data_IF_470645221560
#
_entry.id   IF_470645221560
#
_cell.length_a   1.000
_cell.length_b   1.000
_cell.length_c   1.000
_cell.angle_alpha   90.00
_cell.angle_beta   90.00
_cell.angle_gamma   90.00
#
_symmetry.space_group_name_H-M   'P 1'
#
loop_
_entity.id
_entity.type
_entity.pdbx_description
1 polymer ?
#
# COMPACT_ATOMS: atom_id res chain seq x y z
N UNK A 1 1.58 4.70 12.92
CA UNK A 1 1.70 3.14 12.40
C UNK A 1 3.46 3.21 12.65
N UNK A 2 4.13 4.07 12.21
CA UNK A 2 5.77 3.86 12.05
C UNK A 2 6.37 3.45 13.26
N UNK A 3 6.17 4.27 14.14
CA UNK A 3 6.77 4.39 15.51
C UNK A 3 6.76 3.11 15.96
N UNK A 4 5.36 2.11 16.30
CA UNK A 4 5.00 0.95 16.85
C UNK A 4 5.91 0.37 15.94
N UNK A 5 6.25 0.14 14.87
CA UNK A 5 7.27 -1.18 14.08
C UNK A 5 8.43 -0.42 14.88
N UNK A 6 9.01 0.54 14.85
CA UNK A 6 10.16 0.91 14.98
C UNK A 6 10.41 0.28 16.60
N UNK A 7 9.52 0.45 17.67
CA UNK A 7 9.48 0.10 18.56
C UNK A 7 9.42 -1.49 19.24
N UNK A 8 8.46 -2.16 18.25
CA UNK A 8 8.75 -3.50 18.52
C UNK A 8 10.17 -4.36 17.53
N UNK A 9 10.80 -3.34 16.79
CA UNK A 9 11.69 -3.43 16.07
C UNK A 9 13.33 -3.72 16.93
N UNK A 10 13.03 -2.57 18.07
CA UNK A 10 13.98 -2.33 19.30
C UNK A 10 13.78 -2.92 20.53
N UNK A 11 12.48 -3.36 21.12
CA UNK A 11 11.99 -3.82 22.69
C UNK A 11 12.41 -5.15 21.93
N UNK A 12 11.88 -6.47 21.48
CA UNK A 12 11.49 -7.36 20.93
C UNK A 12 13.18 -8.12 21.05
N UNK A 13 13.41 -9.47 22.09
CA UNK A 13 14.80 -10.34 22.34
C UNK A 13 14.66 -11.15 20.60
N UNK A 14 15.36 -11.12 20.31
CA UNK A 14 15.81 -11.94 18.55
C UNK A 14 15.11 -11.38 17.79
N UNK A 15 14.80 -10.45 17.60
CA UNK A 15 13.72 -10.09 16.19
C UNK A 15 14.50 -10.16 15.19
N UNK A 16 15.89 -10.12 15.10
CA UNK A 16 16.68 -10.15 13.94
C UNK A 16 16.56 -11.65 13.06
N UNK A 17 16.05 -12.62 13.74
CA UNK A 17 15.62 -13.79 13.43
C UNK A 17 14.73 -14.46 12.89
N UNK A 18 13.66 -13.43 12.80
CA UNK A 18 11.83 -13.09 12.85
C UNK A 18 12.11 -11.95 11.39
N UNK A 19 10.71 -12.20 10.19
CA UNK A 19 10.41 -11.53 9.22
C UNK A 19 9.23 -10.58 10.01
N UNK A 20 9.28 -9.28 10.17
CA UNK A 20 8.68 -8.29 10.31
C UNK A 20 6.93 -7.80 9.30
N UNK A 21 6.27 -8.90 8.79
CA UNK A 21 5.12 -9.05 8.37
C UNK A 21 3.92 -7.68 8.91
N UNK A 22 3.63 -7.13 8.11
CA UNK A 22 2.47 -5.71 8.33
C UNK A 22 1.41 -5.81 7.33
N UNK A 23 -0.42 -6.16 8.21
CA UNK A 23 -1.56 -6.14 7.17
C UNK A 23 -2.04 -5.28 7.71
N UNK A 24 -1.77 -4.19 6.59
CA UNK A 24 -2.81 -2.97 6.75
C UNK A 24 -4.38 -2.97 6.01
N UNK A 25 -5.08 -2.43 6.45
CA UNK A 25 -6.61 -1.82 6.00
C UNK A 25 -6.74 -0.60 5.98
N UNK A 26 -7.42 -0.17 5.57
CA UNK A 26 -7.56 0.80 4.39
C UNK A 26 -8.98 1.32 5.05
N UNK A 27 -9.56 1.30 5.84
CA UNK A 27 -11.10 2.03 7.27
C UNK A 27 -10.59 3.37 7.02
N UNK A 28 -9.17 4.22 7.01
CA UNK A 28 -9.46 5.28 7.10
C UNK A 28 -8.52 5.89 5.47
N UNK A 29 -8.35 5.39 4.37
CA UNK A 29 -7.60 5.84 3.30
C UNK A 29 -5.95 5.82 3.82
N UNK A 30 -5.40 5.01 4.77
CA UNK A 30 -4.29 5.65 4.97
C UNK A 30 -3.45 3.86 5.25
N UNK A 31 -3.94 2.64 4.30
CA UNK A 31 -3.43 1.69 4.37
C UNK A 31 -1.97 1.83 3.94
N UNK A 32 -1.69 2.04 2.66
CA UNK A 32 -0.34 2.02 1.63
C UNK A 32 0.68 2.77 2.97
N UNK A 33 0.25 4.10 3.09
CA UNK A 33 0.97 4.90 3.53
C UNK A 33 1.59 4.36 5.41
N UNK A 34 0.87 3.28 5.82
CA UNK A 34 1.14 2.81 7.17
C UNK A 34 1.89 1.94 6.50
N UNK A 35 1.58 0.79 5.85
CA UNK A 35 2.69 -0.07 5.08
C UNK A 35 3.82 0.60 4.83
N UNK A 36 4.44 1.70 3.88
CA UNK A 36 5.05 2.48 3.67
C UNK A 36 6.07 2.93 4.79
N UNK A 37 5.62 3.53 5.75
CA UNK A 37 6.37 3.73 7.23
C UNK A 37 6.72 2.76 8.25
N UNK A 38 5.81 1.29 7.83
CA UNK A 38 6.28 0.42 8.59
C UNK A 38 8.17 -0.15 7.92
N UNK A 39 7.96 -0.09 6.75
CA UNK A 39 9.11 -0.17 5.76
C UNK A 39 10.15 0.65 6.15
N UNK A 40 9.92 1.75 6.45
CA UNK A 40 10.94 2.51 7.00
C UNK A 40 11.59 2.43 8.36
N UNK A 41 10.67 1.44 8.95
CA UNK A 41 11.06 1.44 10.61
C UNK A 41 11.13 -0.05 10.48
N UNK A 42 11.41 -0.95 9.57
CA UNK A 42 12.12 -2.07 9.84
C UNK A 42 11.12 -3.49 9.27
N UNK A 43 9.98 -3.15 8.90
CA UNK A 43 9.32 -4.05 8.42
C UNK A 43 9.71 -5.16 6.89
N UNK A 44 9.79 -5.93 6.91
CA UNK A 44 10.65 -6.85 5.64
C UNK A 44 9.82 -7.17 4.67
N UNK A 45 7.92 -7.78 5.60
CA UNK A 45 7.45 -8.24 4.74
C UNK A 45 5.79 -7.61 4.58
N UNK A 46 5.01 -7.11 3.71
CA UNK A 46 4.03 -6.47 3.71
C UNK A 46 2.92 -7.35 3.02
N UNK A 47 2.16 -7.47 3.96
CA UNK A 47 0.70 -7.82 2.97
C UNK A 47 0.13 -6.82 2.51
N UNK A 48 -0.74 -7.37 1.35
CA UNK A 48 -1.26 -6.22 0.20
C UNK A 48 -1.88 -7.49 -0.13
N UNK A 49 -2.94 -6.60 -1.35
CA UNK A 49 -3.98 -7.29 -2.42
C UNK A 49 -3.84 -6.18 -4.04
N UNK A 50 -3.98 -6.66 -4.69
CA UNK A 50 -4.44 -6.27 -6.29
C UNK A 50 -6.02 -5.93 -5.72
N UNK A 51 -5.52 -4.23 -6.36
CA UNK A 51 -7.08 -3.45 -6.13
C UNK A 51 -6.70 -3.47 -4.89
N UNK A 52 -6.45 -3.90 -3.77
CA UNK A 52 -6.82 -3.31 -2.53
C UNK A 52 -7.66 -3.96 -2.12
N UNK A 53 -8.62 -4.95 -3.01
CA UNK A 53 -9.29 -5.96 -2.28
C UNK A 53 -9.37 -6.30 -1.36
N UNK A 54 -10.42 -6.41 -0.30
CA UNK A 54 -10.63 -6.71 0.92
C UNK A 54 -12.01 -6.39 1.59
N UNK A 55 -11.95 -6.85 2.74
CA UNK A 55 -13.29 -6.36 3.66
C UNK A 55 -13.74 -5.29 3.84
N UNK A 56 -14.91 -4.51 4.13
CA UNK A 56 -15.04 -3.32 4.10
C UNK A 56 -14.38 -2.06 3.21
N UNK A 57 -13.29 -1.26 3.60
CA UNK A 57 -12.63 -0.35 2.84
C UNK A 57 -11.23 -1.25 2.06
N UNK A 58 -11.09 -2.09 2.30
CA UNK A 58 -10.17 -3.10 1.43
C UNK A 58 -8.75 -3.29 2.22
N UNK A 59 -7.57 -3.46 1.49
CA UNK A 59 -6.51 -3.78 2.43
C UNK A 59 -5.64 -2.57 1.76
N UNK A 60 -4.37 -2.81 1.99
CA UNK A 60 -3.07 -2.12 1.33
C UNK A 60 -2.91 -2.70 -0.25
N UNK A 61 -2.76 -1.20 -1.17
CA UNK A 61 -2.70 -1.81 -2.49
C UNK A 61 -1.77 -2.60 -2.93
N UNK A 62 -1.35 -3.56 -3.38
CA UNK A 62 0.06 -4.11 -3.34
C UNK A 62 0.91 -3.39 -5.06
N UNK A 63 0.02 -3.16 -6.15
CA UNK A 63 0.84 -1.54 -7.54
C UNK A 63 0.50 -0.30 -6.26
N UNK A 64 0.18 0.23 -5.60
CA UNK A 64 0.73 1.45 -4.99
C UNK A 64 1.81 0.75 -4.20
N UNK A 65 2.05 -0.18 -3.03
CA UNK A 65 3.24 0.51 -2.40
C UNK A 65 4.51 -0.68 -3.54
N UNK A 66 4.38 -1.31 -4.28
CA UNK A 66 5.35 -1.80 -5.62
C UNK A 66 6.25 -0.73 -6.46
N UNK A 67 4.86 0.03 -6.44
CA UNK A 67 5.12 1.61 -7.68
C UNK A 67 6.03 2.79 -6.62
N UNK A 68 5.03 2.56 -5.09
CA UNK A 68 6.14 3.95 -4.43
C UNK A 68 7.69 3.22 -4.17
N UNK A 69 8.06 2.12 -4.07
CA UNK A 69 8.87 1.36 -3.73
C UNK A 69 10.26 1.56 -5.04
N UNK A 70 9.31 1.29 -6.22
CA UNK A 70 10.02 1.56 -7.61
C UNK A 70 10.61 2.90 -7.79
N UNK A 71 9.87 3.92 -7.47
CA UNK A 71 9.71 5.07 -7.56
C UNK A 71 10.59 5.86 -6.89
N UNK A 72 10.60 5.35 -5.80
CA UNK A 72 10.98 6.17 -4.57
C UNK A 72 12.18 5.36 -3.84
N UNK A 73 13.10 4.52 -4.34
CA UNK A 73 14.20 3.95 -3.83
C UNK A 73 14.93 4.93 -3.49
N UNK A 74 14.90 5.96 -3.69
CA UNK A 74 16.11 7.28 -2.77
C UNK A 74 15.67 7.12 -1.38
N UNK A 75 14.23 7.02 -1.24
CA UNK A 75 13.50 6.90 0.32
C UNK A 75 14.01 5.62 0.68
N UNK A 76 13.28 4.77 0.08
CA UNK A 76 13.35 3.15 0.96
C UNK A 76 14.27 2.39 0.95
N UNK A 77 15.25 2.26 -0.41
CA UNK A 77 16.14 1.33 -0.72
C UNK A 77 16.03 -0.43 -0.58
N UNK A 78 14.90 -0.79 -0.64
CA UNK A 78 14.13 -1.80 -0.61
C UNK A 78 13.90 -2.41 -2.20
N UNK A 79 13.85 -3.29 -3.02
CA UNK A 79 13.29 -3.85 -3.75
C UNK A 79 12.59 -4.90 -3.81
N UNK A 80 11.80 -5.15 -4.49
CA UNK A 80 10.88 -6.29 -4.82
C UNK A 80 11.10 -7.03 -5.81
N UNK A 81 10.94 -8.22 -6.26
CA UNK A 81 10.88 -9.50 -7.23
C UNK A 81 9.24 -9.72 -8.09
N UNK A 82 9.06 -8.15 -8.72
CA UNK A 82 7.68 -8.23 -8.94
C UNK A 82 8.23 -7.16 -10.06
N UNK A 83 7.15 -8.34 -11.35
CA UNK A 83 7.22 -7.50 -12.35
C UNK A 83 6.01 -6.56 -12.64
N UNK A 84 7.07 -5.79 -12.73
CA UNK A 84 5.25 -4.05 -12.95
C UNK A 84 4.82 -4.01 -13.77
N UNK A 85 5.33 -4.62 -15.01
CA UNK A 85 4.66 -4.83 -16.70
C UNK A 85 3.40 -5.65 -16.49
N UNK A 86 3.09 -6.53 -15.25
CA UNK A 86 2.33 -7.34 -14.96
C UNK A 86 1.08 -6.55 -14.01
N UNK A 87 1.37 -5.62 -13.85
CA UNK A 87 0.27 -4.96 -12.65
C UNK A 87 -1.10 -4.65 -13.48
N UNK A 88 -0.91 -4.04 -14.29
CA UNK A 88 -1.86 -3.49 -15.06
C UNK A 88 -3.42 -4.83 -15.30
N UNK A 89 -2.34 -5.39 -16.51
CA UNK A 89 -3.45 -6.78 -16.43
C UNK A 89 -3.66 -7.91 -15.69
N UNK A 90 -2.77 -7.85 -14.15
CA UNK A 90 -3.52 -8.99 -13.36
C UNK A 90 -4.65 -7.94 -12.81
N UNK A 91 -4.40 -6.59 -11.93
CA UNK A 91 -5.44 -6.25 -12.06
C UNK A 91 -7.02 -5.74 -12.55
N UNK A 92 -6.32 -5.87 -13.96
CA UNK A 92 -8.13 -6.25 -14.98
C UNK A 92 -8.35 -7.49 -14.95
N UNK A 93 -7.46 -8.25 -15.06
CA UNK A 93 -8.22 -10.14 -14.62
C UNK A 93 -8.61 -10.15 -13.37
N UNK A 94 -8.01 -9.42 -12.43
CA UNK A 94 -8.89 -9.69 -10.57
C UNK A 94 -10.15 -8.85 -10.28
N UNK A 95 -10.25 -7.57 -10.93
CA UNK A 95 -11.18 -6.77 -11.62
C UNK A 95 -12.42 -7.79 -12.37
N UNK A 96 -12.18 -8.20 -13.51
CA UNK A 96 -12.98 -9.29 -13.95
C UNK A 96 -13.40 -10.36 -13.23
N UNK A 97 -12.22 -10.92 -12.50
CA UNK A 97 -13.05 -12.17 -11.70
C UNK A 97 -13.70 -12.05 -10.83
N UNK A 98 -13.28 -11.20 -10.02
CA UNK A 98 -14.25 -10.53 -8.78
C UNK A 98 -15.43 -9.51 -8.71
N UNK A 99 -15.70 -9.44 -9.85
CA UNK A 99 -16.52 -8.14 -10.33
C UNK A 99 -16.26 -7.00 -9.39
N UNK A 100 -15.43 -7.02 -8.28
CA UNK A 100 -14.94 -5.34 -8.35
C UNK A 100 -14.46 -4.56 -9.08
N UNK A 101 -14.82 -3.27 -9.14
CA UNK A 101 -14.78 -2.21 -10.17
C UNK A 101 -13.50 -1.46 -9.71
N UNK A 102 -12.56 -1.45 -10.71
CA UNK A 102 -11.44 -0.61 -10.14
C UNK A 102 -12.38 1.23 -10.38
N UNK A 103 -12.30 2.28 -9.38
CA UNK A 103 -12.48 3.60 -10.08
C UNK A 103 -11.88 4.19 -10.89
N UNK A 104 -12.29 4.97 -11.76
CA UNK A 104 -11.42 5.26 -12.97
C UNK A 104 -10.17 6.38 -12.43
N UNK A 105 -9.89 6.88 -11.38
CA UNK A 105 -8.99 7.92 -10.63
C UNK A 105 -8.25 6.68 -9.57
N UNK A 106 -8.00 5.35 -9.75
CA UNK A 106 -7.16 4.86 -8.79
C UNK A 106 -5.63 4.89 -9.25
N UNK A 107 -4.86 5.10 -8.43
CA UNK A 107 -3.66 5.31 -8.85
C UNK A 107 -3.13 3.78 -9.61
N UNK A 108 -2.29 4.32 -10.11
CA UNK A 108 -1.14 3.17 -11.09
C UNK A 108 -2.31 2.66 -12.12
N UNK A 109 -3.43 2.14 -11.84
CA UNK A 109 -4.03 0.84 -12.79
C UNK A 109 -5.62 1.60 -13.18
N UNK A 110 -5.80 2.75 -12.61
CA UNK A 110 -7.10 4.07 -13.26
C UNK A 110 -7.23 3.93 -14.50
N UNK A 111 -7.91 4.27 -15.50
CA UNK A 111 -8.30 4.82 -16.85
C UNK A 111 -7.99 6.41 -16.79
N UNK A 112 -8.57 7.38 -16.29
CA UNK A 112 -8.33 8.73 -16.55
C UNK A 112 -9.55 8.80 -17.33
N UNK A 113 -10.32 10.13 -17.32
CA UNK A 113 -10.37 11.50 -16.50
C UNK A 113 -11.73 11.52 -15.33
N UNK A 114 -11.40 12.49 -14.77
CA UNK A 114 -12.86 12.93 -14.26
C UNK A 114 -12.79 14.46 -13.85
N UNK A 115 -13.62 15.72 -13.92
CA UNK A 115 -13.26 16.94 -13.80
C UNK A 115 -13.25 16.86 -12.37
N UNK A 116 -12.63 17.66 -11.62
CA UNK A 116 -12.32 17.61 -10.10
C UNK A 116 -13.05 19.35 -9.67
N UNK A 117 -14.15 18.84 -8.80
CA UNK A 117 -14.51 19.72 -8.06
C UNK A 117 -13.68 20.40 -6.74
N UNK A 118 -12.60 21.21 -6.82
CA UNK A 118 -11.97 21.42 -4.78
C UNK A 118 -12.75 21.69 -3.92
N UNK A 119 -12.80 21.29 -2.91
CA UNK A 119 -13.50 21.49 -1.59
C UNK A 119 -12.41 21.40 -0.43
N UNK A 120 -12.44 22.47 0.45
CA UNK A 120 -11.13 22.50 1.41
C UNK A 120 -12.26 22.26 2.53
N UNK A 121 -11.35 21.37 3.39
CA UNK A 121 -11.69 21.23 4.91
C UNK A 121 -10.87 22.37 5.66
N UNK A 122 -11.41 23.37 6.59
CA UNK A 122 -10.33 23.94 7.22
C UNK A 122 -10.30 23.17 8.84
N UNK A 123 -9.04 22.87 8.94
CA UNK A 123 -9.33 22.22 10.80
C UNK A 123 -8.70 23.52 11.57
N UNK A 124 -9.71 23.04 12.84
CA UNK A 124 -9.72 23.99 13.97
C UNK A 124 -8.00 23.81 15.01
N UNK A 125 -7.52 24.90 15.59
CA UNK A 125 -6.56 24.84 16.45
C UNK A 125 -6.89 24.39 17.64
#
# INVERSE_FOLDING_TARGET
>A
FGRLIKDIKENVSNIEKAVISVHCHNDLGLAVANSLEAIKNGATQIECTINGIGERAGNASLEEIVMALQTRKDIYHKVTRINSTQIYPISRLVSKLTGFTIQPNKAIVGKTLLPTRQVYIKLGY
#
